data_IF_692150648605
#
_entry.id   IF_692150648605
#
_cell.length_a   1.000
_cell.length_b   1.000
_cell.length_c   1.000
_cell.angle_alpha   90.00
_cell.angle_beta   90.00
_cell.angle_gamma   90.00
#
_symmetry.space_group_name_H-M   'P 1'
#
loop_
_entity.id
_entity.type
_entity.pdbx_description
1 polymer ?
#
# COMPACT_ATOMS: atom_id res chain seq x y z
N UNK A 1 87.83 12.37 27.20
CA UNK A 1 88.86 11.51 25.78
C UNK A 1 88.26 10.21 25.76
N UNK A 2 88.11 9.72 24.28
CA UNK A 2 87.47 8.60 24.53
C UNK A 2 86.06 7.73 24.62
N UNK A 3 85.26 7.93 23.73
CA UNK A 3 85.18 7.04 22.13
C UNK A 3 84.09 5.95 23.12
N UNK A 4 82.77 5.91 23.54
CA UNK A 4 81.92 4.94 22.24
C UNK A 4 81.66 3.62 21.46
N UNK A 5 80.70 3.34 21.43
CA UNK A 5 79.77 2.15 20.61
C UNK A 5 79.42 1.09 21.66
N UNK A 6 77.94 0.57 21.65
CA UNK A 6 77.42 -0.16 20.83
C UNK A 6 77.43 -1.42 21.08
N UNK A 7 76.45 -2.19 21.70
CA UNK A 7 76.10 -3.74 21.35
C UNK A 7 74.78 -3.78 20.71
N UNK A 8 75.04 -4.75 19.80
CA UNK A 8 73.84 -5.93 18.79
C UNK A 8 73.83 -6.90 19.21
N UNK A 9 72.16 -7.27 18.99
CA UNK A 9 71.80 -9.14 18.59
C UNK A 9 72.16 -9.81 20.10
N UNK A 10 71.23 -10.67 20.59
CA UNK A 10 70.57 -11.40 19.20
C UNK A 10 69.19 -11.85 19.75
N UNK A 11 68.47 -12.62 18.66
CA UNK A 11 67.33 -13.05 18.57
C UNK A 11 66.56 -14.05 19.32
N UNK A 12 65.78 -14.33 19.96
CA UNK A 12 64.80 -15.54 20.39
C UNK A 12 64.12 -15.67 20.09
N UNK A 13 63.54 -16.35 19.15
CA UNK A 13 62.35 -17.21 18.78
C UNK A 13 61.08 -17.60 19.60
N UNK A 14 60.00 -16.74 20.05
CA UNK A 14 58.73 -17.74 21.15
C UNK A 14 57.72 -18.44 20.33
N UNK A 15 57.78 -19.94 20.10
CA UNK A 15 56.46 -20.23 19.59
C UNK A 15 55.26 -20.24 20.59
N UNK A 16 54.67 -19.21 19.98
CA UNK A 16 53.05 -19.62 20.78
C UNK A 16 51.99 -20.30 19.25
N UNK A 17 50.92 -21.19 19.74
CA UNK A 17 50.38 -22.15 19.60
C UNK A 17 48.84 -21.03 19.45
N UNK A 18 48.46 -20.56 18.33
CA UNK A 18 47.43 -19.90 18.02
C UNK A 18 45.95 -21.50 18.40
N UNK A 19 44.78 -20.59 19.38
CA UNK A 19 43.91 -21.62 19.18
C UNK A 19 42.98 -21.58 18.34
N UNK A 20 42.49 -22.81 17.29
CA UNK A 20 41.73 -22.56 16.32
C UNK A 20 40.16 -22.45 17.22
N UNK A 21 39.83 -21.24 16.93
CA UNK A 21 37.92 -21.00 17.28
C UNK A 21 36.99 -21.28 16.27
N UNK A 22 36.84 -22.39 16.20
CA UNK A 22 35.77 -22.84 15.28
C UNK A 22 34.20 -21.70 15.37
N UNK A 23 34.08 -21.28 14.29
CA UNK A 23 33.27 -20.32 14.64
C UNK A 23 32.18 -21.10 13.68
N UNK A 24 31.10 -21.81 14.49
CA UNK A 24 29.80 -22.37 14.13
C UNK A 24 29.15 -20.98 13.52
N UNK A 25 28.91 -21.09 12.20
CA UNK A 25 28.23 -20.26 11.42
C UNK A 25 26.32 -20.78 11.56
N UNK A 26 25.76 -20.53 12.67
CA UNK A 26 24.25 -20.57 12.70
C UNK A 26 23.79 -19.67 11.82
N UNK A 27 23.34 -20.83 10.51
CA UNK A 27 22.45 -20.05 9.95
C UNK A 27 21.16 -20.36 10.37
N UNK A 28 21.13 -18.79 10.91
CA UNK A 28 19.64 -18.63 11.28
C UNK A 28 18.95 -18.31 10.04
N UNK A 29 18.27 -18.92 9.88
CA UNK A 29 16.93 -18.81 8.68
C UNK A 29 16.20 -18.09 9.55
N UNK A 30 16.14 -16.99 9.25
CA UNK A 30 15.17 -16.24 9.94
C UNK A 30 14.03 -16.29 8.67
N UNK A 31 13.07 -16.84 9.17
CA UNK A 31 11.34 -16.97 8.52
C UNK A 31 11.30 -15.34 7.89
N UNK A 32 12.05 -14.91 6.56
CA UNK A 32 11.23 -13.84 5.65
C UNK A 32 9.41 -13.15 6.23
N UNK A 33 9.64 -12.08 6.59
CA UNK A 33 8.46 -11.61 6.82
C UNK A 33 7.44 -11.83 6.08
N UNK A 34 7.61 -11.46 5.19
CA UNK A 34 6.68 -12.25 3.32
C UNK A 34 5.69 -13.77 4.33
N UNK A 35 6.59 -14.40 4.87
CA UNK A 35 5.76 -15.83 5.34
C UNK A 35 4.79 -15.23 6.16
N UNK A 36 4.74 -14.35 6.62
CA UNK A 36 3.58 -14.21 7.91
C UNK A 36 2.47 -13.61 7.44
N UNK A 37 2.30 -12.63 6.08
CA UNK A 37 1.61 -12.52 5.89
C UNK A 37 0.53 -13.03 4.92
N UNK A 38 0.22 -14.27 4.51
CA UNK A 38 -0.44 -15.14 3.28
C UNK A 38 -1.59 -15.78 4.37
N UNK A 39 -1.17 -15.51 5.48
CA UNK A 39 -2.63 -16.02 6.49
C UNK A 39 -3.50 -14.60 6.69
N UNK A 40 -3.69 -13.70 6.30
CA UNK A 40 -4.78 -12.53 6.75
C UNK A 40 -6.26 -13.11 6.29
N UNK A 41 -6.11 -13.97 4.89
CA UNK A 41 -7.30 -13.77 4.69
C UNK A 41 -7.46 -15.60 4.95
N UNK A 42 -8.47 -15.61 6.04
CA UNK A 42 -8.53 -16.83 6.54
C UNK A 42 -9.76 -17.67 5.95
N UNK A 43 -9.96 -19.25 5.61
CA UNK A 43 -11.72 -19.80 5.16
C UNK A 43 -12.79 -18.60 6.02
N UNK A 44 -12.71 -18.60 7.19
CA UNK A 44 -14.38 -17.58 7.97
C UNK A 44 -13.96 -16.80 7.13
N UNK A 45 -12.97 -15.58 6.89
CA UNK A 45 -13.09 -14.41 5.85
C UNK A 45 -13.52 -14.50 4.89
N UNK A 46 -13.59 -15.29 3.98
CA UNK A 46 -14.01 -15.73 2.66
C UNK A 46 -15.31 -16.06 2.89
N UNK A 47 -15.54 -17.05 4.22
CA UNK A 47 -16.96 -17.45 4.34
C UNK A 47 -18.38 -15.86 4.65
N UNK A 48 -17.35 -14.98 5.24
CA UNK A 48 -17.76 -13.85 5.95
C UNK A 48 -18.30 -13.42 4.69
N UNK A 49 -17.23 -12.85 3.89
CA UNK A 49 -18.00 -12.23 2.44
C UNK A 49 -18.69 -12.77 1.41
N UNK A 50 -18.55 -14.43 1.38
CA UNK A 50 -19.14 -15.34 0.78
C UNK A 50 -20.75 -14.99 1.27
N UNK A 51 -21.11 -14.66 2.80
CA UNK A 51 -22.63 -14.79 3.18
C UNK A 51 -22.93 -13.21 2.81
N UNK A 52 -22.42 -12.41 2.48
CA UNK A 52 -22.64 -10.58 2.69
C UNK A 52 -22.91 -10.54 0.98
N UNK A 53 -21.77 -10.87 0.09
CA UNK A 53 -21.93 -10.30 -1.46
C UNK A 53 -22.33 -11.66 -1.81
N UNK A 54 -22.27 -12.75 -2.01
CA UNK A 54 -22.28 -14.06 -2.01
C UNK A 54 -20.79 -14.73 -2.97
N UNK A 55 -21.08 -15.96 -3.12
CA UNK A 55 -19.79 -16.62 -3.65
C UNK A 55 -19.08 -16.49 -4.42
N UNK A 56 -19.59 -15.91 -5.41
CA UNK A 56 -19.04 -14.99 -7.14
C UNK A 56 -17.76 -13.72 -6.36
N UNK A 57 -18.31 -13.04 -5.40
CA UNK A 57 -17.45 -12.26 -4.87
C UNK A 57 -15.97 -12.77 -3.70
N UNK A 58 -17.13 -13.93 -3.21
CA UNK A 58 -15.61 -14.45 -2.59
C UNK A 58 -14.96 -15.15 -3.27
N UNK A 59 -14.80 -15.71 -4.18
CA UNK A 59 -13.58 -16.19 -5.27
C UNK A 59 -13.08 -14.90 -5.89
N UNK A 60 -13.77 -13.82 -6.39
CA UNK A 60 -13.64 -12.40 -7.11
C UNK A 60 -12.30 -12.08 -5.94
N UNK A 61 -12.23 -11.71 -4.10
CA UNK A 61 -11.52 -11.89 -3.28
C UNK A 61 -10.20 -12.64 -3.38
N UNK A 62 -10.41 -13.53 -3.70
CA UNK A 62 -9.56 -14.96 -3.88
C UNK A 62 -8.45 -14.31 -5.03
N UNK A 63 -9.57 -14.40 -5.98
CA UNK A 63 -7.94 -13.74 -7.36
C UNK A 63 -7.72 -13.40 -7.29
N UNK A 64 -8.42 -11.84 -6.07
CA UNK A 64 -7.24 -10.37 -5.68
C UNK A 64 -6.31 -10.88 -5.25
N UNK A 65 -6.53 -11.60 -4.39
CA UNK A 65 -5.15 -12.05 -2.43
C UNK A 65 -3.90 -13.20 -3.67
N UNK A 66 -4.35 -13.92 -4.88
CA UNK A 66 -3.58 -14.73 -5.74
C UNK A 66 -2.70 -13.68 -6.49
N UNK A 67 -3.38 -12.45 -7.21
CA UNK A 67 -3.04 -11.55 -7.54
C UNK A 67 -1.59 -10.81 -6.81
N UNK A 68 -2.33 -10.33 -5.61
CA UNK A 68 -1.22 -9.92 -4.53
C UNK A 68 -0.14 -10.48 -4.31
N UNK A 69 -0.21 -12.36 -4.39
CA UNK A 69 0.86 -13.19 -4.09
C UNK A 69 1.71 -13.15 -5.39
N UNK A 70 1.12 -13.28 -6.53
CA UNK A 70 1.55 -13.03 -7.71
C UNK A 70 2.72 -12.07 -8.28
N UNK A 71 2.55 -10.58 -8.06
CA UNK A 71 3.01 -9.33 -8.09
C UNK A 71 3.65 -9.61 -6.70
N UNK A 72 3.92 -10.19 -5.80
CA UNK A 72 4.97 -9.97 -4.57
C UNK A 72 6.66 -10.29 -5.24
N UNK A 73 6.94 -10.59 -6.08
CA UNK A 73 8.55 -10.68 -6.79
C UNK A 73 8.79 -9.87 -7.84
N UNK A 74 7.55 -9.58 -8.59
CA UNK A 74 7.33 -8.94 -9.70
C UNK A 74 8.29 -7.29 -9.61
N UNK A 75 8.41 -6.63 -10.71
CA UNK A 75 8.76 -5.42 -11.17
C UNK A 75 7.54 -4.33 -10.50
N UNK A 76 8.12 -2.96 -10.24
CA UNK A 76 7.67 -1.86 -10.61
C UNK A 76 6.23 -1.85 -11.39
N UNK A 77 6.74 -1.78 -12.48
CA UNK A 77 6.08 -1.32 -13.39
C UNK A 77 4.46 -2.29 -13.46
N UNK A 78 4.80 -3.64 -13.62
CA UNK A 78 3.88 -4.59 -13.30
C UNK A 78 3.14 -4.60 -12.74
N UNK A 79 3.87 -4.45 -11.08
CA UNK A 79 2.98 -4.08 -9.80
C UNK A 79 2.37 -3.03 -10.13
N UNK A 80 2.51 -1.70 -10.88
CA UNK A 80 1.19 -0.60 -11.08
C UNK A 80 0.29 -1.24 -11.89
N UNK A 81 0.51 -2.01 -13.59
CA UNK A 81 -0.06 -2.04 -14.12
C UNK A 81 -1.22 -2.91 -14.16
N UNK A 82 -0.75 -4.28 -13.36
CA UNK A 82 -1.78 -5.51 -12.88
C UNK A 82 -2.56 -4.94 -11.52
N UNK A 83 -2.54 -4.21 -10.99
CA UNK A 83 -3.34 -3.58 -9.62
C UNK A 83 -4.44 -2.77 -10.51
N UNK A 84 -3.59 -1.54 -11.45
CA UNK A 84 -4.48 -0.36 -12.10
C UNK A 84 -5.81 -1.48 -13.08
N UNK A 85 -5.08 -2.64 -13.81
CA UNK A 85 -6.25 -3.55 -14.71
C UNK A 85 -7.00 -4.10 -13.68
N UNK A 86 -6.64 -4.42 -12.78
CA UNK A 86 -7.47 -5.83 -11.97
C UNK A 86 -8.77 -4.61 -11.90
N UNK A 87 -8.34 -3.75 -10.83
CA UNK A 87 -9.75 -3.00 -10.77
C UNK A 87 -10.35 -1.94 -11.68
N UNK A 88 -9.67 -1.77 -12.82
CA UNK A 88 -10.46 -1.05 -13.54
C UNK A 88 -11.54 -1.82 -14.43
N UNK A 89 -12.01 -3.07 -14.29
CA UNK A 89 -12.98 -4.37 -14.43
C UNK A 89 -14.22 -4.11 -13.81
N UNK A 90 -14.12 -3.03 -12.54
CA UNK A 90 -15.64 -3.15 -12.01
C UNK A 90 -16.25 -2.12 -12.50
N UNK A 91 -17.74 -1.69 -12.09
CA UNK A 91 -18.33 -0.70 -13.01
C UNK A 91 -18.41 0.59 -12.16
N UNK A 92 -18.50 1.84 -12.52
CA UNK A 92 -18.69 2.85 -12.09
C UNK A 92 -19.55 3.62 -11.36
N UNK A 93 -20.17 3.29 -10.13
CA UNK A 93 -21.36 3.63 -10.00
C UNK A 93 -21.39 5.04 -8.74
N UNK A 94 -22.14 6.29 -8.77
CA UNK A 94 -22.07 6.94 -7.80
C UNK A 94 -22.66 6.24 -6.39
N UNK A 95 -22.30 7.12 -4.96
CA UNK A 95 -22.31 6.34 -4.03
C UNK A 95 -24.15 6.76 -3.76
N UNK A 96 -24.93 7.77 -4.14
CA UNK A 96 -25.94 7.98 -3.92
C UNK A 96 -26.78 7.30 -4.77
N UNK A 97 -26.70 6.86 -5.28
CA UNK A 97 -27.15 5.32 -6.62
C UNK A 97 -26.81 4.05 -5.72
N UNK A 98 -25.30 3.87 -4.96
CA UNK A 98 -24.91 2.78 -4.56
C UNK A 98 -25.14 2.61 -3.18
N UNK A 99 -25.06 3.49 -2.42
CA UNK A 99 -24.99 3.00 -1.23
C UNK A 99 -25.97 4.34 -0.34
N UNK A 100 -26.81 4.94 -1.40
CA UNK A 100 -27.37 5.70 -1.09
C UNK A 100 -26.99 6.66 0.04
N UNK A 101 -26.25 6.86 0.01
CA UNK A 101 -25.02 8.18 1.25
C UNK A 101 -24.39 9.02 -0.33
N UNK A 102 -24.33 10.48 0.31
CA UNK A 102 -23.82 11.60 -0.28
C UNK A 102 -22.11 11.18 -0.67
N UNK A 103 -21.51 10.08 0.19
CA UNK A 103 -20.50 10.12 0.22
C UNK A 103 -19.24 9.29 1.20
N UNK A 104 -19.33 7.48 0.13
CA UNK A 104 -19.05 6.34 1.01
C UNK A 104 -18.14 5.90 0.64
N UNK A 105 -17.27 5.85 1.49
CA UNK A 105 -15.60 5.52 0.61
C UNK A 105 -15.60 3.96 1.07
N UNK A 106 -15.94 3.55 0.38
CA UNK A 106 -15.49 1.50 0.12
C UNK A 106 -14.29 0.84 0.52
N UNK A 107 -14.33 -0.30 1.48
CA UNK A 107 -12.70 -1.16 1.59
C UNK A 107 -12.87 -1.50 0.25
N UNK A 108 -11.86 -1.97 0.25
CA UNK A 108 -11.35 -2.79 -1.37
C UNK A 108 -12.34 -4.17 -1.30
N UNK A 109 -12.54 -5.03 -0.37
CA UNK A 109 -13.64 -5.63 -0.25
C UNK A 109 -14.76 -5.61 -0.92
N UNK A 110 -15.54 -4.38 -0.44
CA UNK A 110 -16.49 -4.01 -1.16
C UNK A 110 -16.99 -3.33 -2.48
N UNK A 111 -15.87 -2.87 -2.62
CA UNK A 111 -15.89 -2.61 -4.14
C UNK A 111 -15.32 -3.93 -5.02
N UNK A 112 -14.77 -4.96 -4.65
CA UNK A 112 -15.51 -6.27 -5.00
C UNK A 112 -16.75 -7.11 -5.10
N UNK A 113 -16.72 -6.65 -3.99
CA UNK A 113 -18.08 -7.68 -3.25
C UNK A 113 -19.60 -7.01 -4.23
N UNK A 114 -19.67 -6.12 -4.56
CA UNK A 114 -20.56 -5.26 -4.81
C UNK A 114 -20.40 -5.37 -6.14
N UNK A 115 -19.30 -5.23 -7.16
CA UNK A 115 -19.19 -5.63 -8.48
C UNK A 115 -18.91 -3.55 -8.84
N UNK A 116 -18.83 -2.70 -8.35
CA UNK A 116 -18.86 -1.00 -8.28
C UNK A 116 -18.60 -0.31 -7.54
N UNK A 117 -18.23 0.83 -7.53
CA UNK A 117 -17.99 1.75 -6.92
C UNK A 117 -17.67 3.19 -7.49
N UNK A 118 -17.48 4.54 -6.85
CA UNK A 118 -17.38 5.59 -7.59
C UNK A 118 -15.71 5.89 -7.92
N UNK A 119 -14.95 6.81 -7.80
CA UNK A 119 -13.73 7.39 -8.03
C UNK A 119 -12.94 7.24 -7.06
N UNK A 120 -13.01 7.34 -5.69
CA UNK A 120 -12.25 7.15 -4.44
C UNK A 120 -12.29 5.55 -4.04
N UNK A 121 -13.11 4.89 -4.46
CA UNK A 121 -13.27 3.78 -4.50
C UNK A 121 -11.89 2.77 -5.18
N UNK A 122 -12.16 3.02 -6.67
CA UNK A 122 -11.03 2.60 -7.13
C UNK A 122 -9.53 2.90 -6.34
N UNK A 123 -9.21 4.07 -6.06
CA UNK A 123 -8.16 4.75 -5.38
C UNK A 123 -7.71 4.30 -4.08
N UNK A 124 -8.45 3.72 -3.52
CA UNK A 124 -8.58 3.26 -1.96
C UNK A 124 -7.87 1.97 -2.70
N UNK A 125 -8.74 1.12 -3.14
CA UNK A 125 -8.28 -0.23 -3.42
C UNK A 125 -6.79 -0.60 -3.94
N UNK A 126 -6.37 0.17 -5.26
CA UNK A 126 -5.66 0.33 -5.66
C UNK A 126 -4.00 0.76 -4.64
N UNK A 127 -4.84 1.78 -3.64
CA UNK A 127 -3.39 2.21 -2.75
C UNK A 127 -3.31 1.15 -1.75
N UNK A 128 -4.25 0.47 -0.97
CA UNK A 128 -3.95 -1.17 -0.19
C UNK A 128 -3.36 -1.63 -0.84
N UNK A 129 -3.71 -2.20 -2.14
CA UNK A 129 -2.90 -2.94 -2.97
C UNK A 129 -1.47 -2.82 -3.14
N UNK A 130 -1.43 -1.76 -3.21
CA UNK A 130 0.58 -1.13 -3.61
C UNK A 130 1.01 -0.98 -2.33
N UNK A 131 0.14 -0.53 -1.32
CA UNK A 131 1.27 -1.10 -0.11
C UNK A 131 1.32 -2.19 0.14
N UNK A 132 0.27 -2.95 -0.02
CA UNK A 132 0.48 -4.49 0.11
C UNK A 132 2.15 -5.05 -0.39
N UNK A 133 2.20 -4.73 -1.45
CA UNK A 133 3.28 -4.76 -2.50
C UNK A 133 4.63 -4.61 -2.50
N UNK A 134 4.23 -3.67 -0.83
CA UNK A 134 5.80 -2.72 -0.55
C UNK A 134 5.90 -1.76 -1.35
N UNK A 135 5.34 -0.69 -2.30
CA UNK A 135 5.35 0.30 -2.13
C UNK A 135 5.25 1.38 -1.54
N UNK A 136 6.35 2.09 -1.37
CA UNK A 136 6.71 2.91 -0.37
C UNK A 136 5.43 3.85 -0.53
N UNK A 137 4.68 4.31 1.13
CA UNK A 137 3.94 5.06 1.14
C UNK A 137 3.92 6.34 0.75
N UNK A 138 5.14 6.93 1.09
CA UNK A 138 5.58 8.45 0.80
C UNK A 138 5.75 8.64 -0.91
N UNK A 139 5.48 7.68 -1.53
CA UNK A 139 5.36 7.87 -3.10
C UNK A 139 4.19 7.17 -3.47
N UNK A 140 2.73 7.40 -2.94
CA UNK A 140 1.50 7.20 -3.28
C UNK A 140 0.86 8.27 -2.52
N UNK A 141 -0.21 9.02 -3.56
CA UNK A 141 -1.00 10.14 -3.38
C UNK A 141 -2.26 10.38 -4.19
N UNK A 142 -3.37 10.04 -3.00
CA UNK A 142 -4.84 10.53 -3.21
C UNK A 142 -4.71 11.58 -3.70
N UNK A 143 -5.18 11.57 -4.76
CA UNK A 143 -4.94 13.27 -5.44
C UNK A 143 -6.49 13.55 -6.22
N UNK A 144 -6.81 14.55 -5.43
CA UNK A 144 -8.23 15.39 -5.88
C UNK A 144 -8.21 15.76 -7.10
N UNK A 145 -9.00 16.12 -7.83
CA UNK A 145 -8.37 16.71 -9.36
C UNK A 145 -10.33 17.28 -9.84
N UNK A 146 -10.18 18.50 -10.65
CA UNK A 146 -11.32 18.18 -11.79
C UNK A 146 -11.23 17.14 -13.29
N UNK A 147 -11.86 16.67 -13.35
CA UNK A 147 -12.08 15.81 -14.64
C UNK A 147 -12.61 16.86 -15.74
N UNK A 148 -11.73 17.62 -16.09
CA UNK A 148 -12.30 18.33 -17.03
C UNK A 148 -12.99 18.16 -18.05
N UNK A 149 -13.20 17.45 -18.92
CA UNK A 149 -13.90 17.00 -19.99
C UNK A 149 -15.38 16.27 -19.59
N UNK A 150 -15.61 15.97 -18.39
CA UNK A 150 -16.75 15.74 -17.63
C UNK A 150 -16.89 16.95 -17.08
N UNK A 151 -16.43 17.97 -16.76
CA UNK A 151 -16.61 18.98 -15.59
C UNK A 151 -17.35 19.09 -14.29
N UNK A 152 -16.27 17.51 -13.86
CA UNK A 152 -16.70 17.36 -12.29
C UNK A 152 -15.39 16.96 -11.62
N UNK A 153 -15.64 16.96 -10.40
CA UNK A 153 -14.33 16.15 -9.64
C UNK A 153 -14.72 14.86 -9.68
N UNK A 154 -13.11 14.55 -9.45
CA UNK A 154 -12.65 13.34 -9.76
C UNK A 154 -11.38 12.57 -8.60
N UNK A 155 -10.76 11.66 -8.19
CA UNK A 155 -9.73 11.51 -7.76
C UNK A 155 -9.26 10.61 -8.65
N UNK A 156 -7.99 10.49 -8.39
CA UNK A 156 -6.87 9.75 -8.92
C UNK A 156 -5.52 9.01 -7.95
N UNK A 157 -5.10 7.93 -8.15
CA UNK A 157 -4.08 7.63 -7.26
C UNK A 157 -2.76 8.01 -7.97
N UNK A 158 -1.56 8.78 -7.72
CA UNK A 158 -0.60 9.22 -8.01
C UNK A 158 0.65 8.70 -7.07
N UNK A 159 1.64 7.69 -8.60
CA UNK A 159 2.55 7.60 -7.76
C UNK A 159 3.72 8.34 -8.38
N UNK A 160 4.43 8.76 -7.68
CA UNK A 160 6.05 9.15 -7.53
C UNK A 160 7.06 8.63 -7.70
N UNK A 161 7.73 8.67 -8.87
CA UNK A 161 9.58 7.74 -8.03
C UNK A 161 9.83 8.42 -7.19
N UNK A 162 10.23 9.83 -7.60
CA UNK A 162 10.95 10.36 -6.35
C UNK A 162 9.68 12.21 -6.13
N UNK A 163 10.20 12.56 -4.73
CA UNK A 163 9.35 13.80 -4.31
C UNK A 163 9.34 14.88 -5.45
N UNK A 164 10.18 14.63 -6.67
CA UNK A 164 10.24 16.13 -7.80
C UNK A 164 9.62 15.32 -9.31
N UNK A 165 9.66 14.16 -9.12
CA UNK A 165 9.05 13.23 -10.50
C UNK A 165 7.82 13.93 -11.17
N UNK A 166 7.41 14.04 -12.29
CA UNK A 166 5.90 13.81 -12.58
C UNK A 166 5.61 12.64 -12.42
N UNK A 167 4.77 12.40 -11.89
CA UNK A 167 3.79 11.15 -11.11
C UNK A 167 3.32 10.73 -12.22
N UNK A 168 3.03 9.15 -12.10
CA UNK A 168 2.31 8.84 -12.88
C UNK A 168 1.11 8.20 -12.41
N UNK A 169 -0.27 8.52 -13.23
CA UNK A 169 -1.41 8.65 -12.71
C UNK A 169 -2.25 7.34 -13.07
N UNK A 170 -2.73 6.65 -12.00
CA UNK A 170 -3.81 5.59 -11.91
C UNK A 170 -5.18 5.82 -12.00
N UNK A 171 -6.38 5.53 -12.49
CA UNK A 171 -7.33 6.19 -12.68
C UNK A 171 -8.25 4.78 -13.56
N UNK A 172 -9.79 5.17 -12.86
CA UNK A 172 -10.93 4.28 -13.29
C UNK A 172 -11.40 4.95 -14.63
N UNK A 173 -11.29 6.53 -14.91
CA UNK A 173 -11.42 6.61 -16.38
C UNK A 173 -10.69 6.44 -17.52
N UNK A 174 -9.42 6.42 -17.32
CA UNK A 174 -8.95 6.18 -18.20
C UNK A 174 -7.81 5.15 -17.75
N UNK A 175 -7.86 3.72 -18.28
CA UNK A 175 -7.26 2.32 -17.69
C UNK A 175 -5.54 2.66 -18.06
N UNK A 176 -4.96 3.43 -18.77
CA UNK A 176 -3.37 3.73 -19.34
C UNK A 176 -2.84 4.40 -18.31
N UNK A 177 -2.21 3.71 -17.58
CA UNK A 177 -1.25 4.67 -16.50
C UNK A 177 -0.72 6.20 -17.74
N UNK A 178 -0.51 6.84 -17.28
CA UNK A 178 0.32 7.98 -18.01
C UNK A 178 0.53 8.96 -17.08
N UNK A 179 1.83 9.51 -17.24
CA UNK A 179 2.39 10.55 -16.57
C UNK A 179 1.56 11.74 -16.72
N UNK A 180 1.48 12.37 -15.72
CA UNK A 180 0.43 13.70 -15.35
C UNK A 180 0.32 14.65 -16.10
N UNK A 181 1.37 15.40 -16.82
CA UNK A 181 2.14 16.26 -18.24
C UNK A 181 1.71 15.66 -19.31
N UNK A 182 0.39 14.34 -19.45
CA UNK A 182 -0.07 13.86 -20.64
C UNK A 182 -1.36 13.87 -19.73
N UNK A 183 -1.86 13.90 -19.35
CA UNK A 183 -3.01 14.09 -18.33
C UNK A 183 -3.91 15.32 -18.40
N UNK A 184 -3.66 16.05 -19.88
CA UNK A 184 -4.22 17.50 -19.71
C UNK A 184 -6.16 17.40 -19.74
N UNK A 185 -6.35 16.66 -19.39
CA UNK A 185 -8.17 16.21 -19.29
C UNK A 185 -8.18 16.21 -17.65
N UNK A 186 -7.14 16.28 -16.53
CA UNK A 186 -6.96 16.40 -15.13
C UNK A 186 -6.45 17.52 -14.63
N UNK A 187 -7.19 18.56 -14.14
CA UNK A 187 -6.71 19.84 -13.08
C UNK A 187 -7.03 19.58 -11.56
N UNK A 188 -5.15 19.21 -11.34
CA UNK A 188 -4.97 18.83 -10.12
C UNK A 188 -5.14 20.30 -9.00
N UNK A 189 -6.06 19.68 -7.76
CA UNK A 189 -6.69 20.40 -6.63
C UNK A 189 -6.21 20.34 -5.15
N UNK A 190 -5.68 19.21 -4.77
CA UNK A 190 -4.79 19.01 -3.56
C UNK A 190 -4.35 17.60 -3.22
N UNK A 191 -3.69 16.73 -2.96
CA UNK A 191 -3.20 15.29 -2.68
C UNK A 191 -2.83 15.54 -1.01
N UNK A 192 -3.38 13.96 -0.90
CA UNK A 192 -2.63 13.57 0.71
C UNK A 192 -2.61 12.21 0.19
N UNK A 193 -1.88 11.10 1.34
CA UNK A 193 -1.42 10.23 1.61
C UNK A 193 -2.35 9.63 3.18
N UNK A 194 -2.12 8.08 3.03
CA UNK A 194 -2.78 7.89 4.72
C UNK A 194 -1.74 8.61 5.34
N UNK A 195 -0.70 8.71 5.54
CA UNK A 195 0.09 9.33 6.76
C UNK A 195 0.10 10.60 7.14
N UNK A 196 -0.62 11.77 6.16
CA UNK A 196 -1.58 12.96 6.11
C UNK A 196 -2.62 12.48 7.18
N UNK A 197 -3.55 12.11 6.74
CA UNK A 197 -4.69 11.06 7.81
C UNK A 197 -4.64 10.41 8.73
N UNK A 198 -3.08 10.14 8.99
CA UNK A 198 -2.94 9.48 10.40
C UNK A 198 -2.35 10.06 11.07
N UNK A 199 -1.53 11.67 10.63
CA UNK A 199 -0.67 12.08 11.03
C UNK A 199 -1.61 13.71 11.74
N UNK A 200 -2.76 13.76 11.15
CA UNK A 200 -3.75 14.51 11.45
C UNK A 200 -4.69 14.20 12.67
N UNK A 201 -4.82 12.83 12.66
CA UNK A 201 -5.10 11.80 13.91
C UNK A 201 -3.92 11.88 15.18
N UNK A 202 -2.33 11.87 14.92
CA UNK A 202 -1.81 11.85 16.04
C UNK A 202 -1.93 13.61 16.60
N UNK A 203 -1.57 14.37 15.84
CA UNK A 203 -1.54 16.18 16.09
C UNK A 203 -2.25 16.54 17.15
N UNK A 204 -3.45 15.91 17.66
CA UNK A 204 -4.33 15.83 18.26
C UNK A 204 -5.28 17.68 18.12
N UNK A 205 -5.07 17.89 16.52
CA UNK A 205 -6.34 18.84 15.99
C UNK A 205 -7.51 18.67 15.65
N UNK A 206 -8.26 17.69 16.36
CA UNK A 206 -9.22 17.13 16.14
C UNK A 206 -9.81 18.46 16.97
N UNK A 207 -9.60 19.65 17.36
CA UNK A 207 -10.50 20.79 17.89
C UNK A 207 -10.78 21.71 16.67
N UNK A 208 -12.11 21.00 16.20
CA UNK A 208 -13.02 21.88 15.05
C UNK A 208 -12.27 21.64 13.50
N UNK A 209 -12.22 20.18 13.37
CA UNK A 209 -12.56 19.92 11.89
C UNK A 209 -13.49 18.68 12.36
N UNK A 210 -14.63 19.48 11.73
CA UNK A 210 -16.11 19.10 12.29
C UNK A 210 -16.37 17.09 11.92
N UNK A 211 -16.88 17.31 12.50
CA UNK A 211 -17.36 15.50 12.71
C UNK A 211 -18.05 14.90 11.27
N UNK A 212 -17.23 14.95 10.27
CA UNK A 212 -17.36 15.03 9.29
C UNK A 212 -15.95 14.85 7.93
N UNK A 213 -16.33 14.52 6.91
CA UNK A 213 -14.92 14.61 5.88
C UNK A 213 -14.42 13.69 6.26
N UNK A 214 -13.38 13.54 4.81
CA UNK A 214 -12.30 12.20 4.33
C UNK A 214 -11.53 11.53 5.99
N UNK A 215 -11.15 12.26 6.74
CA UNK A 215 -10.94 11.24 8.03
C UNK A 215 -12.04 10.74 8.61
N UNK A 216 -13.35 11.12 9.25
CA UNK A 216 -13.73 10.35 9.41
C UNK A 216 -14.35 8.88 8.43
N UNK A 217 -14.37 9.44 7.12
CA UNK A 217 -15.07 8.15 6.42
C UNK A 217 -13.75 6.91 5.87
N UNK A 218 -12.63 7.60 6.35
CA UNK A 218 -11.82 6.78 6.10
C UNK A 218 -11.24 6.08 7.43
N UNK A 219 -11.49 6.15 8.54
CA UNK A 219 -11.69 5.61 9.61
C UNK A 219 -13.13 4.51 9.94
N UNK A 220 -14.19 5.01 9.45
CA UNK A 220 -15.33 4.28 9.08
C UNK A 220 -15.09 3.19 8.55
N UNK A 221 -14.47 3.40 7.44
CA UNK A 221 -13.74 2.03 6.05
C UNK A 221 -12.79 1.52 7.03
N UNK A 222 -11.87 1.97 7.47
CA UNK A 222 -11.01 1.21 8.02
C UNK A 222 -11.62 0.04 9.17
N UNK A 223 -12.75 0.41 10.38
CA UNK A 223 -13.44 -0.07 11.03
C UNK A 223 -14.53 -1.41 10.19
N UNK A 224 -15.19 -1.28 8.96
CA UNK A 224 -15.54 -2.07 8.19
C UNK A 224 -14.65 -3.05 8.05
N UNK A 225 -13.89 -2.67 7.01
CA UNK A 225 -12.26 -3.46 7.34
C UNK A 225 -12.53 -4.77 8.32
N UNK A 226 -12.13 -4.31 9.11
CA UNK A 226 -10.89 -4.94 10.60
C UNK A 226 -12.83 -5.79 10.75
N UNK A 227 -13.78 -5.38 10.76
CA UNK A 227 -15.07 -6.22 11.09
C UNK A 227 -15.65 -7.29 9.76
N UNK A 228 -14.96 -7.17 8.70
CA UNK A 228 -14.77 -8.33 7.88
C UNK A 228 -13.84 -9.56 8.14
N UNK A 229 -12.92 -8.55 8.46
CA UNK A 229 -11.48 -9.72 8.65
C UNK A 229 -11.29 -10.25 10.12
N UNK A 230 -12.08 -10.09 11.23
CA UNK A 230 -11.72 -10.44 12.42
C UNK A 230 -13.06 -10.43 12.93
N UNK A 231 -13.93 -10.24 12.31
CA UNK A 231 -15.42 -10.33 13.02
C UNK A 231 -15.97 -9.43 14.27
N UNK A 232 -17.37 -9.71 14.20
CA UNK A 232 -17.57 -8.07 15.23
C UNK A 232 -16.70 -8.35 16.29
N UNK A 233 -16.78 -7.09 16.98
CA UNK A 233 -15.88 -6.89 18.31
C UNK A 233 -17.21 -7.08 19.25
N UNK A 234 -17.18 -8.42 20.14
CA UNK A 234 -18.02 -8.34 21.17
C UNK A 234 -17.99 -6.73 21.70
#
# INVERSE_FOLDING_TARGET
>A
MHLDKTKHRVCGVFSRALPIVATLYCLSTFPSLIAQQANVFTSDVYKRISNVYGKDASHTVADWRQLINELQSEDLDEKLYSINRFFNRFDFVDDIVHWKEKDYWATPIELIGTGAGDCEDYVIAKYFSLIELGVPENKLRLMYVTALELGQPHMVLAFYETPTSIPLVLDNISRRILPANKRRDLAPIYSFNGNGLWAAKAMGTGKKLRSGGPMKMWDDMVERLDTVMNGDKK
#
